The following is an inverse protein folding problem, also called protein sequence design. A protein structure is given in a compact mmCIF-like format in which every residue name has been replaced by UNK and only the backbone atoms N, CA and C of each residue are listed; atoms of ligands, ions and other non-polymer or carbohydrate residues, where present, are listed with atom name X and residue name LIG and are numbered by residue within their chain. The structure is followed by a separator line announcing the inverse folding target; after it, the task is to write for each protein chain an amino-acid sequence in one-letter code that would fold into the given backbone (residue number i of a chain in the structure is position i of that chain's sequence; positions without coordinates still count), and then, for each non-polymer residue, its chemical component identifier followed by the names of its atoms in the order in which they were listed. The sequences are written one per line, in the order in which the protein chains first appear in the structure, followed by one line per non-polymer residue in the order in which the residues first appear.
data_IF_202255765023
#
_entry.id   IF_202255765023
#
_cell.length_a   1.000
_cell.length_b   1.000
_cell.length_c   1.000
_cell.angle_alpha   90.00
_cell.angle_beta   90.00
_cell.angle_gamma   90.00
#
_symmetry.space_group_name_H-M   'P 1'
#
loop_
_entity.id
_entity.type
_entity.pdbx_description
1 polymer ?
#
# COMPACT_ATOMS: atom_id res chain seq x y z
N UNK A 1 -18.07 -1.08 -10.90
CA UNK A 1 -18.92 0.16 -10.36
C UNK A 1 -19.71 -0.93 -8.96
N UNK A 2 -19.49 -2.15 -9.52
CA UNK A 2 -19.93 -2.93 -7.86
C UNK A 2 -19.56 -2.94 -6.45
N UNK A 3 -18.35 -2.68 -6.89
CA UNK A 3 -17.19 -2.48 -5.85
C UNK A 3 -17.42 -1.59 -4.88
N UNK A 4 -17.67 0.09 -5.48
CA UNK A 4 -17.91 1.02 -5.00
C UNK A 4 -18.78 1.35 -4.59
N UNK A 5 -20.10 0.74 -5.22
CA UNK A 5 -21.80 0.66 -4.42
C UNK A 5 -21.13 -0.19 -3.16
N UNK A 6 -20.38 -1.22 -3.02
CA UNK A 6 -20.10 -2.46 -1.91
C UNK A 6 -19.24 -1.22 -0.91
N UNK A 7 -18.35 -0.59 -1.21
CA UNK A 7 -18.01 -0.06 -0.15
C UNK A 7 -18.49 1.15 0.54
N UNK A 8 -18.83 1.48 -0.66
CA UNK A 8 -19.86 3.03 0.01
C UNK A 8 -20.54 2.42 1.04
N UNK A 9 -21.47 1.44 0.86
CA UNK A 9 -22.51 0.57 1.61
C UNK A 9 -21.67 0.62 3.13
N UNK A 10 -20.24 0.25 2.76
CA UNK A 10 -19.03 -0.71 4.26
C UNK A 10 -19.14 0.57 4.79
N UNK A 11 -18.70 1.58 4.59
CA UNK A 11 -18.51 2.85 5.39
C UNK A 11 -19.28 4.15 5.31
N UNK A 12 -20.56 4.25 4.67
CA UNK A 12 -21.95 4.90 5.41
C UNK A 12 -22.16 5.03 6.97
N UNK A 13 -22.49 3.60 7.10
CA UNK A 13 -22.88 3.60 8.74
C UNK A 13 -21.55 3.98 9.39
N UNK A 14 -20.63 4.27 9.64
CA UNK A 14 -18.99 5.33 9.81
C UNK A 14 -19.42 6.27 9.66
N UNK A 15 -20.17 7.09 8.70
CA UNK A 15 -20.58 8.38 8.12
C UNK A 15 -20.60 8.62 6.94
N UNK A 16 -21.70 9.74 6.62
CA UNK A 16 -21.54 10.04 4.82
C UNK A 16 -20.44 10.38 4.23
N UNK A 17 -19.86 11.43 4.82
CA UNK A 17 -18.42 12.22 4.37
C UNK A 17 -17.30 11.25 4.16
N UNK A 18 -17.09 10.25 5.46
CA UNK A 18 -16.47 9.10 5.23
C UNK A 18 -16.57 8.24 3.87
N UNK A 19 -17.48 7.63 3.72
CA UNK A 19 -17.83 7.26 2.67
C UNK A 19 -17.49 7.60 1.20
N UNK A 20 -18.02 9.17 1.17
CA UNK A 20 -18.24 9.50 0.34
C UNK A 20 -16.33 9.71 0.24
N UNK A 21 -15.41 10.26 1.23
CA UNK A 21 -14.33 10.53 0.94
C UNK A 21 -13.99 9.05 0.61
N UNK A 22 -13.56 7.96 0.89
CA UNK A 22 -13.42 6.45 0.45
C UNK A 22 -13.56 6.10 -0.93
N UNK A 23 -14.74 6.45 -1.61
CA UNK A 23 -15.03 6.53 -3.09
C UNK A 23 -14.23 7.49 -3.76
N UNK A 24 -14.29 8.80 -3.18
CA UNK A 24 -13.23 9.51 -3.53
C UNK A 24 -11.80 9.28 -4.21
N UNK A 25 -11.30 8.59 -2.96
CA UNK A 25 -9.81 7.98 -3.27
C UNK A 25 -10.05 7.07 -4.01
N UNK A 26 -10.43 6.70 -3.99
CA UNK A 26 -10.59 4.87 -5.19
C UNK A 26 -10.87 5.47 -6.29
N UNK A 27 -11.45 6.61 -6.89
CA UNK A 27 -11.56 6.73 -8.42
C UNK A 27 -10.69 7.62 -8.41
N UNK A 28 -9.57 9.10 -7.73
CA UNK A 28 -8.38 9.49 -8.14
C UNK A 28 -6.95 8.39 -8.23
N UNK A 29 -7.00 7.77 -7.29
CA UNK A 29 -6.18 6.98 -7.45
C UNK A 29 -5.55 5.50 -7.99
N UNK A 30 -5.01 5.42 -9.01
CA UNK A 30 -4.86 3.97 -9.71
C UNK A 30 -4.52 2.37 -8.95
N UNK A 31 -6.53 2.31 -8.31
CA UNK A 31 -6.30 1.05 -7.54
C UNK A 31 -6.98 0.18 -8.56
N UNK A 32 -7.52 0.35 -9.55
CA UNK A 32 -7.79 -0.45 -10.98
C UNK A 32 -6.36 -1.22 -11.48
N UNK A 33 -5.40 -0.31 -11.26
CA UNK A 33 -3.92 -0.61 -12.20
C UNK A 33 -3.41 -1.61 -11.14
N UNK A 34 -3.36 -1.34 -9.56
CA UNK A 34 -2.89 -2.02 -8.83
C UNK A 34 -3.81 -3.32 -8.52
N UNK A 35 -5.17 -3.29 -8.27
CA UNK A 35 -5.73 -4.54 -8.50
C UNK A 35 -5.07 -5.57 -9.44
N UNK A 36 -5.05 -5.22 -10.65
CA UNK A 36 -4.58 -5.89 -11.65
C UNK A 36 -3.20 -6.29 -11.52
N UNK A 37 -2.43 -6.02 -10.74
CA UNK A 37 -0.98 -6.34 -10.42
C UNK A 37 -1.34 -7.36 -8.69
N UNK A 38 -2.00 -7.38 -8.42
CA UNK A 38 -2.01 -8.23 -7.25
C UNK A 38 -2.77 -9.49 -7.76
N UNK A 39 -1.90 -10.22 -7.08
CA UNK A 39 -2.45 -12.10 -7.21
C UNK A 39 -3.97 -12.18 -6.89
N UNK A 40 -4.41 -12.60 -7.56
CA UNK A 40 -6.12 -12.66 -7.51
C UNK A 40 -6.54 -14.06 -6.62
N UNK A 41 -5.40 -14.57 -6.08
CA UNK A 41 -5.59 -16.05 -4.97
C UNK A 41 -4.21 -15.56 -3.76
N UNK A 42 -4.31 -15.99 -2.86
CA UNK A 42 -3.17 -15.92 -1.74
C UNK A 42 -3.71 -14.95 -0.82
N UNK A 43 -2.51 -14.71 0.18
CA UNK A 43 -2.38 -14.04 1.20
C UNK A 43 -1.57 -12.87 0.79
N UNK A 44 -2.61 -11.75 1.20
CA UNK A 44 -1.48 -10.72 1.05
C UNK A 44 -1.62 -9.82 2.27
N UNK A 45 -0.77 -9.56 2.34
CA UNK A 45 -0.47 -8.22 3.59
C UNK A 45 -0.71 -6.42 3.23
N UNK A 46 -1.57 -5.65 3.71
CA UNK A 46 -1.59 -4.39 3.79
C UNK A 46 -0.75 -3.47 4.41
N UNK A 47 0.35 -3.08 4.30
CA UNK A 47 0.97 -1.94 5.64
C UNK A 47 0.50 -0.83 5.27
N UNK A 48 0.66 0.06 6.57
CA UNK A 48 0.15 1.44 6.48
C UNK A 48 -1.66 0.78 6.05
N UNK A 49 -2.17 -0.02 6.37
CA UNK A 49 -3.81 -0.16 5.36
C UNK A 49 -4.87 0.98 5.75
N UNK A 50 -4.70 1.83 6.68
CA UNK A 50 -5.06 3.30 7.31
C UNK A 50 -6.62 2.85 7.55
N UNK A 51 -7.36 3.14 7.41
CA UNK A 51 -9.42 2.81 7.37
C UNK A 51 -9.45 1.58 6.49
N UNK A 52 -8.65 0.88 5.90
CA UNK A 52 -9.14 -0.31 5.19
C UNK A 52 -9.54 -0.35 3.60
N UNK A 53 -9.66 1.25 3.35
CA UNK A 53 -10.35 1.21 2.08
C UNK A 53 -10.09 0.59 1.00
N UNK A 54 -8.87 0.51 0.24
CA UNK A 54 -7.96 -0.18 -0.45
C UNK A 54 -7.72 -1.68 -0.38
N UNK A 55 -7.96 -2.22 0.77
CA UNK A 55 -8.08 -3.29 1.56
C UNK A 55 -9.44 -3.71 1.31
N UNK A 56 -10.50 -3.22 1.46
CA UNK A 56 -11.77 -3.75 1.12
C UNK A 56 -11.76 -3.51 -0.50
N UNK A 57 -11.04 -2.81 -1.06
CA UNK A 57 -11.38 -2.83 -2.74
C UNK A 57 -10.92 -4.12 -3.19
N UNK A 58 -9.88 -4.62 -2.74
CA UNK A 58 -8.87 -5.76 -3.57
C UNK A 58 -9.70 -6.67 -2.65
N UNK A 59 -10.34 -7.04 -1.88
CA UNK A 59 -11.07 -8.11 -1.49
C UNK A 59 -12.26 -7.87 -1.96
N UNK A 60 -12.81 -6.90 -2.24
CA UNK A 60 -14.11 -7.09 -3.17
C UNK A 60 -13.97 -7.60 -4.52
N UNK A 61 -12.59 -6.97 -4.98
CA UNK A 61 -12.22 -7.83 -6.12
C UNK A 61 -11.71 -9.12 -6.47
N UNK A 62 -11.35 -9.61 -5.54
CA UNK A 62 -11.20 -11.27 -5.77
C UNK A 62 -11.49 -12.17 -4.56
N UNK A 63 -12.59 -12.98 -4.45
CA UNK A 63 -13.08 -13.71 -2.57
C UNK A 63 -11.50 -15.05 -2.24
N UNK A 64 -11.01 -14.92 -2.96
CA UNK A 64 -9.74 -16.02 -3.08
C UNK A 64 -8.60 -15.29 -2.27
N UNK A 65 -8.22 -14.07 -2.67
CA UNK A 65 -7.44 -13.13 -1.52
C UNK A 65 -7.71 -13.72 -0.13
N UNK A 66 -6.83 -13.47 0.79
CA UNK A 66 -6.82 -13.50 2.18
C UNK A 66 -6.21 -12.08 2.66
N UNK A 67 -6.67 -11.33 3.17
CA UNK A 67 -5.69 -9.91 3.28
C UNK A 67 -6.07 -9.87 4.72
N UNK A 68 -4.71 -9.38 5.35
CA UNK A 68 -4.28 -8.88 6.31
C UNK A 68 -4.09 -6.84 6.00
N UNK A 69 -4.57 -6.10 6.66
CA UNK A 69 -4.65 -5.03 6.94
C UNK A 69 -3.21 -4.77 8.38
N UNK A 70 -2.47 -4.03 8.14
CA UNK A 70 -2.11 -2.96 9.44
C UNK A 70 -1.49 -1.44 9.50
N UNK A 71 -1.64 -1.32 11.00
CA UNK A 71 -1.72 0.15 10.57
C UNK A 71 -1.14 0.59 12.08
N UNK A 72 -0.49 1.85 12.12
CA UNK A 72 0.15 2.21 13.32
C UNK A 72 -1.11 3.33 13.77
N UNK A 73 -2.28 3.74 13.44
CA UNK A 73 -3.26 4.57 13.85
C UNK A 73 -4.18 3.50 14.57
N UNK A 74 -4.45 3.53 15.77
CA UNK A 74 -5.40 2.92 16.50
C UNK A 74 -6.78 3.72 15.65
N UNK A 75 -7.05 4.61 15.91
CA UNK A 75 -8.79 5.24 15.34
C UNK A 75 -8.66 4.93 14.00
N UNK A 76 -7.50 4.56 13.09
CA UNK A 76 -8.12 4.11 11.81
C UNK A 76 -8.04 2.68 11.52
N UNK A 77 -7.65 1.85 12.46
CA UNK A 77 -7.97 0.44 12.63
C UNK A 77 -9.20 0.29 13.37
N UNK A 78 -9.53 0.91 14.34
CA UNK A 78 -11.45 0.90 14.50
C UNK A 78 -12.04 0.96 13.54
N UNK A 79 -12.01 1.71 12.81
CA UNK A 79 -12.49 2.02 11.88
C UNK A 79 -12.79 1.03 10.24
N UNK A 80 -11.36 0.48 10.38
CA UNK A 80 -11.07 -0.66 9.47
C UNK A 80 -11.83 -1.94 9.82
N UNK A 81 -11.70 -2.37 11.26
CA UNK A 81 -12.29 -3.53 12.19
C UNK A 81 -14.01 -3.85 11.57
N UNK A 82 -14.61 -2.27 11.93
CA UNK A 82 -16.10 -2.21 11.88
C UNK A 82 -16.45 -2.41 10.56
N UNK A 83 -15.44 -2.24 9.59
CA UNK A 83 -15.62 -2.46 8.11
C UNK A 83 -15.52 -3.94 7.74
N UNK A 84 -15.15 -4.91 8.42
CA UNK A 84 -15.26 -6.17 8.34
C UNK A 84 -16.57 -7.02 7.74
N UNK A 85 -17.59 -6.66 8.92
CA UNK A 85 -18.71 -6.88 9.02
C UNK A 85 -18.74 -8.74 9.05
N UNK A 86 -19.59 -9.43 8.08
CA UNK A 86 -19.47 -11.27 7.93
C UNK A 86 -18.31 -11.81 7.06
N UNK A 87 -17.36 -10.96 6.57
CA UNK A 87 -16.27 -11.11 5.46
C UNK A 87 -15.21 -11.77 6.48
N UNK A 88 -15.15 -13.60 6.03
CA UNK A 88 -13.77 -14.07 6.50
C UNK A 88 -12.63 -14.35 5.98
N UNK A 89 -12.67 -12.99 4.65
CA UNK A 89 -10.96 -13.40 4.00
C UNK A 89 -10.44 -11.91 4.71
N UNK A 90 -10.98 -11.22 5.01
CA UNK A 90 -10.34 -10.02 5.37
C UNK A 90 -9.98 -9.60 7.20
N UNK A 91 -8.52 -9.08 7.73
CA UNK A 91 -8.67 -9.22 8.89
C UNK A 91 -7.92 -7.64 8.92
N UNK A 92 -8.02 -6.92 10.06
CA UNK A 92 -7.22 -5.71 10.34
C UNK A 92 -6.39 -6.08 11.61
N UNK A 93 -5.18 -5.24 11.63
CA UNK A 93 -4.31 -5.84 13.14
C UNK A 93 -3.68 -4.12 12.77
N UNK A 94 -4.03 -3.25 14.45
CA UNK A 94 -3.05 -2.70 15.47
C UNK A 94 -1.81 -2.88 15.56
N UNK A 95 -0.56 -2.26 15.34
CA UNK A 95 0.69 -2.65 15.52
C UNK A 95 1.60 -2.09 14.77
N UNK A 96 2.82 -2.05 14.94
CA UNK A 96 4.25 -1.24 14.36
C UNK A 96 4.97 -2.81 13.69
N UNK A 97 4.36 -2.57 12.28
CA UNK A 97 4.57 -3.55 11.56
C UNK A 97 6.26 -4.04 11.49
N UNK A 98 6.86 -3.92 12.21
CA UNK A 98 8.39 -4.27 12.40
C UNK A 98 8.68 -5.28 13.39
N UNK A 99 7.57 -4.48 14.59
CA UNK A 99 7.27 -5.47 16.03
C UNK A 99 6.28 -6.34 15.94
N UNK A 100 5.29 -6.46 15.22
CA UNK A 100 4.05 -7.56 15.25
C UNK A 100 4.33 -8.58 14.56
N UNK A 101 4.17 -9.69 14.82
CA UNK A 101 4.12 -11.10 14.56
C UNK A 101 3.08 -11.68 13.37
N UNK A 102 3.75 -11.65 11.96
CA UNK A 102 2.92 -10.93 10.53
C UNK A 102 2.94 -12.14 10.24
N UNK A 103 1.62 -12.84 9.54
CA UNK A 103 1.95 -14.01 8.34
C UNK A 103 3.01 -14.09 7.37
N UNK A 104 3.39 -15.16 6.77
CA UNK A 104 4.29 -14.86 5.48
C UNK A 104 3.33 -14.56 4.21
N UNK A 105 2.98 -13.99 3.45
CA UNK A 105 2.10 -13.28 1.92
C UNK A 105 3.01 -13.49 1.08
N UNK A 106 1.85 -13.75 0.02
CA UNK A 106 2.50 -13.82 -1.29
C UNK A 106 2.84 -12.75 -1.95
N UNK A 107 1.83 -11.43 -1.28
CA UNK A 107 2.54 -10.21 -1.63
C UNK A 107 2.04 -9.18 -0.53
N UNK A 108 2.96 -7.84 -0.58
CA UNK A 108 3.16 -7.13 0.63
C UNK A 108 2.42 -5.80 -0.14
N UNK A 109 1.69 -5.18 0.32
CA UNK A 109 1.56 -3.87 -0.40
C UNK A 109 1.86 -2.79 0.51
N UNK A 110 2.53 -2.04 0.57
CA UNK A 110 2.57 -0.55 0.88
C UNK A 110 2.25 0.73 -0.18
N UNK A 111 0.64 1.26 -0.14
CA UNK A 111 0.60 1.92 -0.51
C UNK A 111 -0.38 3.35 0.08
N UNK A 112 0.62 4.49 -0.65
CA UNK A 112 0.62 6.01 0.09
C UNK A 112 1.40 6.19 1.75
N UNK A 113 1.90 5.59 2.44
CA UNK A 113 2.34 5.20 3.43
C UNK A 113 3.68 5.48 4.24
N UNK A 114 4.78 5.69 2.97
CA UNK A 114 5.83 5.96 3.68
C UNK A 114 6.20 7.52 3.31
N UNK A 115 5.79 8.00 2.86
CA UNK A 115 5.88 9.65 2.77
C UNK A 115 5.32 10.11 4.33
N UNK A 116 4.80 9.32 4.80
CA UNK A 116 4.97 9.83 6.61
C UNK A 116 5.62 9.56 7.46
N UNK A 117 6.17 8.74 6.68
CA UNK A 117 7.75 8.31 7.86
C UNK A 117 9.18 8.57 7.39
N UNK A 118 9.39 8.86 8.71
CA UNK A 118 11.22 9.45 7.98
C UNK A 118 11.80 8.22 7.57
N UNK A 119 12.91 9.14 7.06
CA UNK A 119 13.89 8.48 5.98
C UNK A 119 14.27 6.78 6.49
N UNK A 120 15.02 7.38 7.76
CA UNK A 120 15.60 6.01 8.71
C UNK A 120 14.49 5.39 9.17
N UNK A 121 13.48 5.15 9.16
CA UNK A 121 12.35 4.47 9.80
C UNK A 121 11.59 3.52 8.12
N UNK A 122 11.52 4.54 7.13
CA UNK A 122 11.14 3.74 5.50
C UNK A 122 12.12 2.55 5.28
N UNK A 123 13.55 2.89 5.70
CA UNK A 123 14.38 2.19 5.41
C UNK A 123 14.32 0.39 5.98
N UNK A 124 14.11 1.03 7.87
CA UNK A 124 13.90 -0.37 8.91
C UNK A 124 12.74 -0.74 8.15
N UNK A 125 11.14 -0.56 7.64
CA UNK A 125 10.17 -1.14 6.75
C UNK A 125 10.59 -1.69 5.80
N UNK A 126 11.37 -1.56 4.63
CA UNK A 126 11.53 -2.35 3.90
C UNK A 126 12.56 -3.07 4.03
N UNK A 127 13.95 -2.75 4.89
CA UNK A 127 14.42 -3.86 4.80
C UNK A 127 13.91 -5.24 6.01
N UNK A 128 12.71 -4.85 6.55
CA UNK A 128 12.25 -5.86 7.50
C UNK A 128 11.29 -6.94 6.49
N UNK A 129 10.72 -5.66 5.45
CA UNK A 129 10.34 -6.91 4.24
C UNK A 129 10.90 -7.20 3.91
N UNK A 130 11.89 -6.54 3.26
CA UNK A 130 12.56 -7.67 1.97
C UNK A 130 13.15 -9.01 2.62
N UNK A 131 13.59 -9.18 4.01
CA UNK A 131 13.66 -10.51 5.04
C UNK A 131 12.72 -11.31 4.53
N UNK A 132 11.57 -11.07 4.40
CA UNK A 132 10.43 -11.96 4.51
C UNK A 132 9.53 -12.04 2.86
N UNK A 133 10.69 -11.40 1.89
CA UNK A 133 10.18 -12.08 0.48
C UNK A 133 10.84 -12.91 0.06
N UNK A 134 10.00 -14.19 -0.60
CA UNK A 134 10.73 -15.13 -1.36
C UNK A 134 10.83 -15.30 -2.65
N UNK A 135 10.95 -16.01 -3.67
CA UNK A 135 10.90 -15.86 -4.96
C UNK A 135 9.27 -16.17 -5.43
N UNK A 136 8.52 -16.21 -4.56
CA UNK A 136 7.37 -16.42 -5.15
C UNK A 136 6.27 -15.50 -4.75
N UNK A 137 7.05 -14.81 -3.74
CA UNK A 137 6.27 -13.71 -3.28
C UNK A 137 7.01 -12.23 -3.85
N UNK A 138 5.70 -11.07 -4.13
CA UNK A 138 5.93 -9.98 -4.31
C UNK A 138 5.38 -8.60 -3.51
N UNK A 139 6.44 -8.09 -3.57
CA UNK A 139 5.96 -6.20 -3.05
C UNK A 139 5.72 -5.65 -3.66
N UNK A 140 4.59 -4.77 -3.74
CA UNK A 140 4.10 -3.47 -4.61
C UNK A 140 4.15 -2.09 -3.81
N UNK A 141 4.83 -1.92 -4.10
CA UNK A 141 4.59 -0.06 -3.45
C UNK A 141 4.12 0.79 -4.63
N UNK A 142 3.36 1.80 -3.75
CA UNK A 142 2.93 3.05 -4.41
C UNK A 142 3.25 4.07 -3.98
N UNK A 143 4.05 5.08 -4.02
CA UNK A 143 4.45 5.97 -3.50
C UNK A 143 4.66 7.37 -4.36
N UNK A 144 4.08 8.65 -4.07
CA UNK A 144 5.08 10.09 -4.41
C UNK A 144 6.22 10.18 -5.13
N UNK A 145 6.36 10.78 -6.11
CA UNK A 145 7.31 10.85 -6.82
C UNK A 145 8.19 12.65 -6.70
N UNK A 146 9.34 12.86 -5.45
CA UNK A 146 9.73 14.20 -5.28
C UNK A 146 10.50 14.68 -6.69
N UNK A 147 10.91 14.04 -7.34
CA UNK A 147 11.47 14.64 -8.63
C UNK A 147 10.93 15.67 -9.58
N UNK A 148 9.25 15.66 -9.25
CA UNK A 148 8.46 16.12 -10.36
C UNK A 148 7.38 17.18 -9.39
N UNK A 149 8.08 18.49 -9.19
CA UNK A 149 8.06 19.76 -8.41
C UNK A 149 6.30 20.24 -8.13
N UNK A 150 5.95 20.26 -9.62
CA UNK A 150 4.51 21.17 -9.36
C UNK A 150 3.63 20.20 -9.17
N UNK A 151 3.30 18.37 -9.67
CA UNK A 151 2.43 17.83 -8.54
C UNK A 151 2.41 17.67 -7.37
N UNK A 152 3.77 17.53 -7.22
CA UNK A 152 4.28 17.08 -5.65
C UNK A 152 4.08 18.28 -4.90
N UNK A 153 3.79 19.49 -5.48
CA UNK A 153 3.71 20.58 -4.40
C UNK A 153 1.99 21.05 -4.33
N UNK A 154 1.45 20.69 -5.13
CA UNK A 154 0.06 20.45 -4.66
C UNK A 154 -0.81 19.40 -4.37
N UNK A 155 -0.04 17.81 -4.50
CA UNK A 155 -0.31 16.95 -3.33
C UNK A 155 0.38 17.15 -2.10
N UNK A 156 1.74 17.89 -1.71
CA UNK A 156 1.56 18.07 -0.71
C UNK A 156 0.77 19.33 0.49
N UNK A 157 0.17 20.13 -0.35
CA UNK A 157 -1.01 21.30 0.07
C UNK A 157 -1.92 20.50 0.56
N UNK A 158 -2.46 19.69 -0.34
CA UNK A 158 -3.80 18.56 0.09
C UNK A 158 -3.77 18.07 1.31
N UNK A 159 -2.42 17.26 1.52
CA UNK A 159 -1.69 16.40 2.23
C UNK A 159 -1.66 16.71 3.49
N UNK A 160 -1.16 18.00 3.89
CA UNK A 160 -0.97 18.83 4.98
C UNK A 160 -2.17 18.94 5.19
N UNK A 161 -3.27 19.49 4.11
CA UNK A 161 -4.49 20.20 4.68
C UNK A 161 -5.10 18.92 5.48
N UNK A 162 -4.75 17.79 5.11
CA UNK A 162 -5.63 16.51 5.77
C UNK A 162 -4.96 15.77 7.02
N UNK A 163 -3.42 15.77 6.91
CA UNK A 163 -2.64 15.44 8.15
C UNK A 163 -1.70 16.14 8.31
N UNK A 164 -2.46 17.72 8.95
CA UNK A 164 -1.36 18.54 9.11
C UNK A 164 -0.35 18.62 10.35
N UNK A 165 -0.39 17.69 11.40
CA UNK A 165 0.90 17.13 12.35
C UNK A 165 1.91 16.59 11.30
N UNK A 166 1.88 15.68 9.64
CA UNK A 166 2.66 15.41 9.59
C UNK A 166 3.79 15.52 8.81
N UNK A 167 5.07 15.04 8.84
CA UNK A 167 5.87 15.76 7.85
C UNK A 167 6.36 15.14 6.58
N UNK A 168 6.32 15.27 5.55
CA UNK A 168 6.16 14.65 4.46
C UNK A 168 7.91 14.05 3.70
N UNK A 169 8.40 12.88 4.12
CA UNK A 169 9.22 12.82 3.32
C UNK A 169 9.48 11.31 2.12
N UNK A 170 9.38 12.41 1.04
CA UNK A 170 9.20 11.65 -0.33
C UNK A 170 10.67 11.35 -0.89
N UNK A 171 10.75 9.73 -1.23
CA UNK A 171 12.13 10.14 -2.16
C UNK A 171 11.67 10.13 -3.49
N UNK A 172 12.80 10.44 -4.17
CA UNK A 172 12.57 10.36 -5.83
C UNK A 172 12.72 9.06 -6.13
N UNK A 173 11.88 8.39 -7.37
CA UNK A 173 12.39 7.02 -8.17
C UNK A 173 13.90 6.95 -7.86
N UNK A 174 14.66 7.08 -8.32
CA UNK A 174 16.44 6.72 -8.14
C UNK A 174 16.61 6.56 -6.70
N UNK A 175 15.90 6.87 -6.15
CA UNK A 175 16.68 6.63 -4.20
C UNK A 175 15.89 5.60 -4.15
N UNK A 176 14.23 5.48 -4.48
CA UNK A 176 13.97 4.19 -3.98
C UNK A 176 14.23 2.48 -4.71
N UNK A 177 14.75 2.90 -6.15
CA UNK A 177 15.38 1.88 -7.11
C UNK A 177 16.76 1.56 -6.12
N UNK A 178 17.84 2.56 -5.71
CA UNK A 178 18.55 2.44 -4.95
C UNK A 178 18.93 1.85 -3.65
N UNK A 179 17.69 2.25 -3.04
CA UNK A 179 17.40 1.33 -1.84
C UNK A 179 17.00 -0.17 -2.10
N UNK A 180 16.01 -0.74 -2.91
CA UNK A 180 15.94 -2.02 -3.31
C UNK A 180 16.97 -2.55 -3.43
N UNK A 181 17.92 -2.05 -4.75
CA UNK A 181 19.04 -2.67 -5.21
C UNK A 181 19.99 -2.65 -4.12
N UNK A 182 20.43 -2.12 -3.68
CA UNK A 182 21.15 -2.42 -2.01
C UNK A 182 20.65 -3.46 -1.06
N UNK A 183 19.62 -4.10 -1.33
CA UNK A 183 18.73 -4.69 -0.43
C UNK A 183 18.63 -6.52 -1.24
N UNK A 184 19.59 -6.13 -2.26
CA UNK A 184 19.15 -7.39 -3.22
C UNK A 184 17.62 -7.58 -3.82
N UNK A 185 16.74 -6.10 -4.20
CA UNK A 185 15.95 -6.33 -4.78
C UNK A 185 15.79 -5.75 -6.22
N UNK A 186 14.86 -6.41 -6.95
CA UNK A 186 14.89 -5.97 -8.55
C UNK A 186 13.14 -5.43 -8.34
N UNK A 187 13.39 -3.88 -9.42
CA UNK A 187 12.06 -3.51 -9.02
C UNK A 187 11.86 -2.84 -10.80
N UNK A 188 10.10 -3.06 -10.81
CA UNK A 188 9.80 -2.98 -12.40
C UNK A 188 8.79 -1.69 -11.65
N UNK A 189 9.32 -0.68 -12.55
CA UNK A 189 8.43 0.54 -12.38
C UNK A 189 7.01 0.46 -13.51
N UNK A 190 5.73 0.32 -13.01
CA UNK A 190 4.83 1.04 -14.03
C UNK A 190 4.62 1.69 -14.97
N UNK A 191 4.42 2.25 -16.17
CA UNK A 191 4.44 3.34 -16.60
C UNK A 191 3.14 4.07 -17.05
N UNK A 192 3.08 5.07 -17.03
CA UNK A 192 1.68 5.98 -17.45
C UNK A 192 0.76 6.40 -16.04
N UNK A 193 1.10 6.09 -14.71
CA UNK A 193 0.65 6.14 -13.24
C UNK A 193 0.87 7.51 -13.03
N UNK A 194 0.60 8.28 -13.72
CA UNK A 194 0.21 10.16 -13.26
C UNK A 194 -0.85 10.20 -12.92
N UNK A 195 -1.29 10.56 -11.97
CA UNK A 195 -2.62 10.97 -11.50
C UNK A 195 -2.75 12.26 -10.93
N UNK A 196 -3.07 13.29 -11.98
CA UNK A 196 -3.41 14.57 -10.73
C UNK A 196 -4.29 14.41 -9.54
N UNK A 197 -3.72 14.55 -8.08
CA UNK A 197 -2.51 15.95 -8.01
C UNK A 197 -1.47 15.52 -7.43
N UNK A 198 -1.38 14.40 -7.55
CA UNK A 198 0.34 13.39 -7.38
C UNK A 198 0.94 13.01 -8.73
N UNK A 199 2.37 13.25 -8.63
CA UNK A 199 3.00 11.61 -9.17
C UNK A 199 3.48 11.26 -8.53
N UNK A 200 2.76 9.91 -9.05
CA UNK A 200 2.88 8.41 -8.07
C UNK A 200 3.72 7.30 -9.08
N UNK A 201 4.23 6.80 -8.36
CA UNK A 201 4.80 5.62 -8.91
C UNK A 201 4.61 4.29 -8.42
N UNK A 202 4.56 3.38 -9.92
CA UNK A 202 3.96 1.90 -8.84
C UNK A 202 5.01 1.41 -8.99
N UNK A 203 6.06 0.70 -7.90
CA UNK A 203 7.31 -0.38 -8.05
C UNK A 203 6.90 -1.89 -7.83
N UNK A 204 6.92 -2.84 -8.74
CA UNK A 204 6.85 -3.88 -8.96
C UNK A 204 8.20 -4.77 -7.97
N UNK A 205 8.06 -4.76 -6.82
CA UNK A 205 9.70 -5.64 -6.24
C UNK A 205 9.75 -6.88 -6.33
N UNK A 206 10.50 -7.62 -6.82
CA UNK A 206 10.92 -8.79 -6.37
C UNK A 206 12.50 -8.72 -5.68
N UNK A 207 12.57 -10.39 -5.07
CA UNK A 207 14.16 -10.79 -5.26
C UNK A 207 14.91 -10.62 -6.47
N UNK A 208 15.98 -10.81 -6.29
CA UNK A 208 17.22 -10.64 -7.26
C UNK A 208 17.03 -12.16 -7.16
N UNK A 209 17.29 -13.69 -8.33
CA UNK A 209 17.70 -14.43 -8.05
C UNK A 209 18.37 -14.61 -8.47
N UNK A 210 19.94 -15.04 -7.43
CA UNK A 210 21.17 -15.30 -7.25
C UNK A 210 21.26 -16.37 -8.82
N UNK A 211 22.19 -16.15 -9.38
CA UNK A 211 22.34 -17.09 -10.52
C UNK A 211 23.54 -17.52 -9.82
N UNK A 212 23.20 -18.69 -8.85
CA UNK A 212 24.07 -19.39 -8.43
C UNK A 212 23.57 -20.89 -7.89
N UNK A 213 24.02 -21.88 -8.91
CA UNK A 213 23.73 -23.60 -8.78
C UNK A 213 22.65 -24.10 -9.66
N UNK A 214 23.06 -23.76 -10.70
CA UNK A 214 22.54 -24.71 -11.63
C UNK A 214 23.82 -25.57 -12.45
N UNK A 215 25.63 -25.11 -11.79
CA UNK A 215 26.80 -25.75 -12.89
C UNK A 215 27.24 -26.31 -11.31
N UNK A 216 27.00 -27.24 -10.92
CA UNK A 216 27.89 -27.97 -9.64
C UNK A 216 27.73 -29.30 -9.88
#
# INVERSE_FOLDING_TARGET
MRELRSLFLIYKPQGILKALWTILRIVILPYDKLDKIIPKKGIVLDIGCGNGGFTNYIVLGSKERKVTGIDFSKDRISQAVKSIRKRKNIKFIFGDVVKTNLPKANCYLMIDMLHHISFKNQDKIIRFISKRLDGNSLLIIKEVDSSNRVPFLFGHIIEKFLYPKDMIYARSKKEWERLFLSLGLSSKVIPGVFYFPDSTQIFVIRPIKNLSNSDR
#
